data_IF_692714732111
#
_entry.id   IF_692714732111
#
_cell.length_a   1.000
_cell.length_b   1.000
_cell.length_c   1.000
_cell.angle_alpha   90.00
_cell.angle_beta   90.00
_cell.angle_gamma   90.00
#
_symmetry.space_group_name_H-M   'P 1'
#
loop_
_entity.id
_entity.type
_entity.pdbx_description
1 polymer ?
#
# COMPACT_ATOMS: atom_id res chain seq x y z
N UNK A 1 -15.72 0.55 11.75
CA UNK A 1 -15.17 1.66 11.79
C UNK A 1 -13.95 1.57 11.39
N UNK A 2 -13.58 2.64 10.23
CA UNK A 2 -12.49 2.77 9.06
C UNK A 2 -11.84 3.96 9.86
N UNK A 3 -12.41 4.91 10.25
CA UNK A 3 -12.01 5.97 11.20
C UNK A 3 -10.73 5.79 11.70
N UNK A 4 -9.80 5.55 11.32
CA UNK A 4 -8.15 5.96 11.69
C UNK A 4 -8.09 7.58 11.08
N UNK A 5 -6.93 8.96 11.83
CA UNK A 5 -6.62 9.66 10.67
C UNK A 5 -5.90 9.20 9.74
N UNK A 6 -5.33 10.08 8.61
CA UNK A 6 -3.86 9.58 7.87
C UNK A 6 -2.41 9.75 8.76
N UNK A 7 -2.97 10.45 9.66
CA UNK A 7 -1.36 10.52 10.47
C UNK A 7 -1.10 9.18 11.16
N UNK A 8 -2.43 8.42 11.82
CA UNK A 8 -2.44 7.67 12.73
C UNK A 8 -2.59 6.26 11.59
N UNK A 9 -3.02 6.51 10.66
CA UNK A 9 -2.73 5.29 9.36
C UNK A 9 -1.28 5.00 9.22
N UNK A 10 -0.88 7.35 9.05
CA UNK A 10 0.72 6.86 8.33
C UNK A 10 2.06 6.06 9.56
N UNK A 11 1.57 6.89 10.59
CA UNK A 11 2.53 6.13 12.55
C UNK A 11 2.59 4.50 12.04
N UNK A 12 0.87 3.90 11.97
CA UNK A 12 1.23 2.30 11.74
C UNK A 12 1.80 2.14 11.09
N UNK A 13 1.82 2.53 9.65
CA UNK A 13 2.15 1.75 9.04
C UNK A 13 3.95 2.17 8.12
N UNK A 14 4.58 3.08 8.54
CA UNK A 14 5.54 3.71 8.43
C UNK A 14 6.72 2.91 7.63
N UNK A 15 7.14 1.65 8.71
CA UNK A 15 7.82 0.92 8.45
C UNK A 15 7.63 -0.15 6.90
N UNK A 16 6.95 -0.16 6.68
CA UNK A 16 6.17 -1.19 5.26
C UNK A 16 5.68 -0.10 4.53
N UNK A 17 6.52 1.53 4.37
CA UNK A 17 6.69 2.40 2.96
C UNK A 17 7.79 1.45 2.23
N UNK A 18 7.07 1.42 0.72
CA UNK A 18 7.83 0.95 -0.01
C UNK A 18 8.62 2.68 -1.02
N UNK A 19 10.08 1.71 -1.26
CA UNK A 19 10.95 3.21 -2.13
C UNK A 19 10.78 3.40 -3.43
N UNK A 20 10.42 4.34 -4.26
CA UNK A 20 10.61 4.25 -5.36
C UNK A 20 11.04 6.31 -5.64
N UNK A 21 10.69 6.43 -6.81
CA UNK A 21 10.13 7.35 -7.58
C UNK A 21 8.67 8.14 -7.33
N UNK A 22 8.79 9.76 -6.96
CA UNK A 22 7.50 10.05 -7.13
C UNK A 22 7.36 10.97 -8.65
N UNK A 23 6.10 11.44 -9.10
CA UNK A 23 5.48 12.58 -9.23
C UNK A 23 4.68 12.98 -9.52
N UNK A 24 4.32 14.03 -8.38
CA UNK A 24 3.49 14.76 -8.28
C UNK A 24 2.58 15.86 -9.39
N UNK A 25 1.62 15.63 -9.73
CA UNK A 25 1.18 16.42 -10.50
C UNK A 25 0.93 17.72 -10.20
N UNK A 26 0.86 19.18 -11.04
CA UNK A 26 0.93 20.26 -11.31
C UNK A 26 -0.74 20.80 -10.24
N UNK A 27 -0.16 22.12 -9.74
CA UNK A 27 -1.25 22.69 -8.91
C UNK A 27 -2.78 22.28 -8.79
N UNK A 28 -3.68 21.50 -7.49
CA UNK A 28 -4.78 21.12 -7.33
C UNK A 28 -5.14 19.55 -7.70
N UNK A 29 -4.28 19.05 -8.19
CA UNK A 29 -4.43 17.44 -8.67
C UNK A 29 -4.23 16.85 -7.21
N UNK A 30 -4.93 15.63 -7.04
CA UNK A 30 -4.36 14.78 -5.98
C UNK A 30 -3.51 13.71 -6.26
N UNK A 31 -3.44 13.81 -7.80
CA UNK A 31 -2.88 12.46 -7.73
C UNK A 31 -1.46 12.44 -7.71
N UNK A 32 -0.97 11.39 -7.81
CA UNK A 32 0.82 10.75 -7.37
C UNK A 32 1.18 9.56 -8.47
N UNK A 33 2.17 9.97 -9.67
CA UNK A 33 2.57 9.24 -10.07
C UNK A 33 3.71 8.73 -8.98
N UNK A 34 3.89 7.37 -9.16
CA UNK A 34 5.15 6.48 -8.29
C UNK A 34 5.38 5.15 -8.82
N UNK A 35 7.00 5.49 -9.25
CA UNK A 35 7.16 4.53 -9.92
C UNK A 35 8.26 3.52 -9.06
N UNK A 36 7.67 1.84 -8.78
CA UNK A 36 8.21 1.14 -7.94
C UNK A 36 8.13 -0.27 -8.19
N UNK A 37 9.19 -0.99 -7.97
CA UNK A 37 8.93 -2.80 -7.87
C UNK A 37 8.39 -3.04 -10.25
N UNK A 38 9.37 -2.12 -10.78
CA UNK A 38 8.93 -1.68 -11.90
C UNK A 38 7.87 -1.76 -12.72
N UNK A 39 6.85 -0.95 -11.89
CA UNK A 39 5.66 -0.91 -12.28
C UNK A 39 5.30 0.69 -11.75
N UNK A 40 4.73 1.67 -12.58
CA UNK A 40 3.96 2.95 -12.61
C UNK A 40 2.72 2.43 -11.97
N UNK A 41 2.81 3.39 -10.18
CA UNK A 41 1.26 3.33 -9.80
C UNK A 41 0.50 4.47 -9.86
N UNK A 42 -0.91 4.93 -10.06
CA UNK A 42 -1.45 6.16 -9.89
C UNK A 42 -2.18 6.09 -8.42
N UNK A 43 -1.51 6.94 -7.66
CA UNK A 43 -1.99 7.16 -6.04
C UNK A 43 -2.68 8.52 -5.71
N UNK A 44 -4.18 8.54 -5.22
CA UNK A 44 -4.67 9.03 -4.78
C UNK A 44 -3.45 10.09 -3.37
N UNK A 45 -3.18 10.78 -3.15
CA UNK A 45 -2.73 11.51 -2.10
C UNK A 45 -3.71 11.61 -0.95
N UNK A 46 -2.78 11.09 0.45
CA UNK A 46 -3.88 11.24 1.45
C UNK A 46 -2.68 12.05 2.51
N UNK A 47 -1.83 12.69 1.72
CA UNK A 47 -1.14 13.88 3.35
C UNK A 47 -1.24 15.30 2.97
N UNK A 48 -1.92 15.58 2.21
CA UNK A 48 -2.38 17.05 1.94
C UNK A 48 -1.27 17.70 0.81
N UNK A 49 -2.29 18.32 0.27
CA UNK A 49 -1.58 19.50 -1.04
C UNK A 49 0.13 19.92 -0.53
N UNK A 50 0.66 19.62 -1.44
CA UNK A 50 1.71 20.38 -1.70
C UNK A 50 3.06 19.28 -0.74
N UNK A 51 2.72 18.23 -0.12
CA UNK A 51 3.58 17.59 1.32
C UNK A 51 4.17 16.69 0.40
N UNK A 52 3.91 16.17 -1.43
CA UNK A 52 4.86 15.35 -2.12
C UNK A 52 5.98 16.11 -2.97
N UNK A 53 7.07 16.17 -3.19
CA UNK A 53 7.88 16.59 -3.96
C UNK A 53 8.32 15.95 -4.87
N UNK A 54 9.01 16.06 -6.00
CA UNK A 54 9.25 15.02 -6.86
C UNK A 54 10.35 14.92 -6.55
N UNK A 55 10.63 13.12 -6.99
CA UNK A 55 12.30 12.62 -6.48
C UNK A 55 12.02 11.38 -5.56
N UNK A 56 12.79 10.85 -4.98
CA UNK A 56 12.90 9.83 -4.29
C UNK A 56 12.07 9.82 -3.24
N UNK A 57 11.34 8.93 -2.70
CA UNK A 57 10.30 8.99 -1.90
C UNK A 57 9.91 7.49 -1.26
N UNK A 58 9.50 7.43 0.11
CA UNK A 58 8.85 6.42 0.60
C UNK A 58 7.71 6.34 0.97
N UNK A 59 6.90 5.71 0.37
CA UNK A 59 5.31 5.97 -0.22
C UNK A 59 5.14 4.36 0.76
N UNK A 60 3.74 4.55 1.72
CA UNK A 60 2.89 3.92 1.98
C UNK A 60 1.69 3.43 1.14
N UNK A 61 1.73 2.35 0.05
CA UNK A 61 0.87 2.20 -0.87
C UNK A 61 -0.17 1.68 -0.32
N UNK A 62 -1.48 1.93 -0.03
CA UNK A 62 -2.79 1.07 0.31
C UNK A 62 -3.84 0.76 -0.94
N UNK A 63 -4.44 -0.52 -1.06
CA UNK A 63 -5.30 -0.68 -1.82
C UNK A 63 -6.31 -1.42 -1.34
N UNK A 64 -7.95 -0.65 -0.87
CA UNK A 64 -8.98 -1.50 -0.79
C UNK A 64 -9.05 -2.44 -1.52
N UNK A 65 -8.88 -3.82 -0.68
CA UNK A 65 -9.48 -5.01 -1.33
C UNK A 65 -10.47 -5.19 -1.86
N UNK A 66 -11.05 -5.55 -2.96
CA UNK A 66 -12.63 -6.15 -3.31
C UNK A 66 -12.93 -7.61 -3.41
N UNK A 67 -11.56 -8.69 -3.78
CA UNK A 67 -11.51 -9.96 -3.78
C UNK A 67 -10.08 -9.98 -2.98
N UNK A 68 -10.29 -11.16 -2.05
CA UNK A 68 -8.97 -12.02 -2.10
C UNK A 68 -9.20 -13.62 -1.44
N UNK A 69 -8.21 -14.29 -1.79
CA UNK A 69 -8.15 -15.70 -1.32
C UNK A 69 -6.34 -16.44 -0.77
N UNK A 70 -6.56 -16.55 0.28
CA UNK A 70 -5.69 -17.48 0.61
C UNK A 70 -5.32 -19.00 -0.30
N UNK A 71 -4.23 -18.60 -0.79
CA UNK A 71 -3.27 -19.76 -1.36
C UNK A 71 -3.14 -21.27 -0.15
N UNK A 72 -2.97 -21.87 -1.39
CA UNK A 72 -2.33 -23.25 -0.41
C UNK A 72 -0.78 -23.28 -0.55
N UNK A 73 -0.50 -24.26 0.56
CA UNK A 73 0.48 -24.02 0.91
C UNK A 73 1.57 -24.80 -0.31
N UNK A 74 1.80 -24.54 -1.51
CA UNK A 74 2.73 -24.07 -2.60
C UNK A 74 4.12 -23.18 -2.70
N UNK A 75 5.03 -23.54 -3.54
CA UNK A 75 5.87 -22.54 -4.02
C UNK A 75 5.13 -21.81 -5.07
N UNK A 76 4.99 -20.43 -4.86
CA UNK A 76 4.37 -18.98 -5.34
C UNK A 76 5.60 -18.13 -5.65
N UNK A 77 5.34 -17.07 -6.64
CA UNK A 77 5.92 -16.11 -7.34
C UNK A 77 5.20 -14.75 -7.21
N UNK A 78 5.67 -13.77 -6.56
CA UNK A 78 5.22 -12.80 -6.73
C UNK A 78 4.84 -12.54 -7.74
N UNK A 79 3.43 -12.07 -7.92
CA UNK A 79 2.82 -10.98 -8.85
C UNK A 79 2.05 -9.87 -8.58
N UNK A 80 2.44 -8.83 -9.41
CA UNK A 80 1.54 -7.93 -9.20
C UNK A 80 0.98 -7.32 -10.60
N UNK A 81 0.10 -6.51 -10.96
CA UNK A 81 -0.87 -6.04 -11.92
C UNK A 81 -1.22 -4.77 -11.60
N UNK A 82 -1.46 -3.79 -13.24
CA UNK A 82 -1.79 -3.08 -12.62
C UNK A 82 -3.67 -2.85 -13.22
N UNK A 83 -4.74 -2.84 -12.69
CA UNK A 83 -6.33 -2.90 -13.03
C UNK A 83 -6.53 -1.76 -13.27
N UNK A 84 -7.32 -1.41 -14.47
CA UNK A 84 -7.76 -0.20 -15.35
C UNK A 84 -6.49 1.12 -15.02
N UNK A 85 -7.10 2.34 -14.26
CA UNK A 85 -5.85 2.88 -13.91
C UNK A 85 -5.27 3.16 -12.69
N UNK A 86 -5.97 2.84 -11.11
CA UNK A 86 -5.64 2.64 -9.88
C UNK A 86 -6.40 1.43 -9.38
N UNK A 87 -6.09 0.25 -10.23
CA UNK A 87 -6.63 -0.61 -9.21
C UNK A 87 -5.07 -1.65 -9.33
N UNK A 88 -5.07 -2.65 -8.14
CA UNK A 88 -3.63 -3.68 -8.25
C UNK A 88 -4.96 -5.02 -8.31
N UNK A 89 -4.32 -5.75 -9.40
CA UNK A 89 -4.34 -7.25 -8.92
C UNK A 89 -2.86 -8.05 -8.49
N UNK A 90 -2.90 -9.57 -8.05
CA UNK A 90 -1.74 -10.13 -7.72
C UNK A 90 -1.85 -10.86 -6.72
N UNK A 91 -0.31 -11.73 -6.64
CA UNK A 91 0.23 -12.71 -5.73
C UNK A 91 0.81 -12.36 -4.78
N UNK A 92 0.98 -12.19 -3.56
CA UNK A 92 2.11 -12.24 -3.10
C UNK A 92 2.04 -12.46 -1.29
N UNK A 93 3.24 -12.92 -0.50
CA UNK A 93 3.15 -13.04 0.80
C UNK A 93 3.07 -12.16 2.14
N UNK A 94 2.07 -12.95 3.03
CA UNK A 94 1.53 -11.74 4.21
C UNK A 94 2.71 -12.04 4.79
N UNK A 95 3.13 -10.60 5.42
CA UNK A 95 4.14 -10.02 5.73
C UNK A 95 3.87 -10.04 7.71
N UNK A 96 2.14 -9.20 7.87
CA UNK A 96 2.23 -8.94 8.76
C UNK A 96 0.59 -9.02 8.85
N UNK A 97 0.05 -9.47 9.82
CA UNK A 97 -1.45 -8.84 10.34
C UNK A 97 -1.92 -7.94 11.32
N UNK A 98 -1.49 -7.14 11.24
CA UNK A 98 -1.80 -5.64 12.31
C UNK A 98 -2.72 -6.19 13.05
N UNK A 99 -2.74 -6.38 14.27
CA UNK A 99 -4.06 -5.79 14.96
C UNK A 99 -4.94 -4.95 15.53
N UNK A 100 -6.14 -5.19 15.79
CA UNK A 100 -6.67 -3.30 16.18
C UNK A 100 -6.58 -2.50 15.26
N UNK A 101 -7.35 -2.10 15.10
CA UNK A 101 -7.80 -0.82 14.25
C UNK A 101 -8.94 -1.18 12.97
N UNK A 102 -9.17 -0.74 11.80
CA UNK A 102 -9.34 -1.30 10.81
C UNK A 102 -8.60 -2.34 10.30
N UNK A 103 -9.43 -2.92 9.27
CA UNK A 103 -8.81 -4.57 9.20
C UNK A 103 -7.80 -4.04 7.51
N UNK A 104 -6.71 -4.70 7.93
CA UNK A 104 -5.29 -4.45 7.16
C UNK A 104 -4.51 -5.63 7.19
N UNK A 105 -3.43 -5.84 5.88
CA UNK A 105 -2.56 -6.86 5.67
C UNK A 105 -1.82 -6.35 5.40
N UNK A 106 -0.33 -6.80 5.80
CA UNK A 106 1.03 -6.22 4.87
C UNK A 106 0.98 -7.13 3.95
N UNK A 107 0.91 -7.20 2.85
CA UNK A 107 1.46 -8.12 1.71
C UNK A 107 3.01 -7.81 0.64
N UNK A 108 3.76 -8.70 0.84
CA UNK A 108 5.11 -8.48 -0.64
C UNK A 108 4.79 -9.08 -1.45
N UNK A 109 4.07 -8.15 -2.44
CA UNK A 109 3.96 -9.06 -4.17
C UNK A 109 4.71 -7.84 -4.95
N UNK A 110 6.04 -7.84 -5.06
CA UNK A 110 6.97 -7.14 -5.91
C UNK A 110 7.17 -5.96 -5.19
N UNK A 111 6.24 -5.39 -4.39
CA UNK A 111 5.90 -4.82 -3.98
C UNK A 111 5.77 -4.38 -2.32
N UNK A 112 6.18 -3.75 -1.71
CA UNK A 112 5.11 -4.28 -0.39
C UNK A 112 3.92 -2.93 -0.30
N UNK A 113 3.00 -3.80 -0.30
CA UNK A 113 1.11 -3.15 -0.25
C UNK A 113 0.53 -3.23 1.42
N UNK A 114 -0.03 -2.27 1.66
CA UNK A 114 -0.93 -2.66 2.99
C UNK A 114 -2.46 -2.41 2.36
N UNK A 115 -3.00 -3.80 2.31
CA UNK A 115 -4.26 -3.58 1.93
C UNK A 115 -5.50 -3.67 2.93
N UNK A 116 -6.25 -2.91 2.55
CA UNK A 116 -7.16 -2.90 3.71
C UNK A 116 -8.52 -3.65 3.06
N UNK A 117 -9.59 -3.55 3.76
CA UNK A 117 -10.97 -4.44 3.58
C UNK A 117 -11.58 -3.54 5.14
N UNK A 118 -13.21 -4.03 3.99
CA UNK A 118 -14.27 -3.72 4.56
C UNK A 118 -14.81 -4.32 5.61
N UNK A 119 -13.68 -6.03 5.32
CA UNK A 119 -13.79 -7.71 6.62
C UNK A 119 -13.51 -7.89 6.69
N UNK A 120 -13.16 -8.59 7.63
CA UNK A 120 -11.70 -9.13 8.39
C UNK A 120 -11.35 -9.80 7.55
N UNK A 121 -9.51 -10.19 7.51
CA UNK A 121 -8.84 -10.99 6.81
C UNK A 121 -8.78 -12.12 7.91
N UNK A 122 -9.90 -12.93 7.73
CA UNK A 122 -9.82 -14.14 8.43
C UNK A 122 -8.59 -15.10 8.14
N UNK A 123 -8.49 -16.37 9.40
CA UNK A 123 -7.20 -17.14 8.55
C UNK A 123 -5.85 -17.25 8.14
N UNK A 124 -5.99 -15.62 8.09
CA UNK A 124 -3.93 -15.32 7.33
C UNK A 124 -3.41 -15.10 8.57
N UNK A 125 -1.97 -15.43 8.43
CA UNK A 125 -0.81 -15.15 9.22
C UNK A 125 0.12 -14.80 8.44
N UNK A 126 1.53 -14.09 9.35
CA UNK A 126 2.40 -14.18 8.28
C UNK A 126 2.92 -15.07 7.77
N UNK A 127 3.27 -14.90 6.81
CA UNK A 127 3.71 -16.02 5.53
C UNK A 127 3.15 -16.66 4.67
N UNK A 128 1.89 -16.62 5.07
CA UNK A 128 0.53 -17.13 4.12
C UNK A 128 0.73 -16.59 2.97
N UNK A 129 0.50 -17.05 1.79
CA UNK A 129 0.40 -16.34 -0.07
C UNK A 129 -1.21 -15.80 0.19
N UNK A 130 -1.62 -14.80 -0.66
CA UNK A 130 -3.00 -14.70 -1.06
C UNK A 130 -2.69 -14.70 -2.29
N UNK A 131 -3.96 -14.41 -3.15
CA UNK A 131 -4.25 -13.83 -4.26
C UNK A 131 -5.23 -12.90 -3.44
N UNK A 132 -5.17 -11.21 -4.74
CA UNK A 132 -5.98 -10.32 -4.48
C UNK A 132 -6.31 -9.32 -5.46
N UNK A 133 -7.40 -8.87 -5.11
CA UNK A 133 -7.73 -7.62 -6.23
C UNK A 133 -8.17 -6.32 -5.46
N UNK A 134 -7.75 -5.28 -6.09
CA UNK A 134 -8.16 -4.13 -5.25
C UNK A 134 -8.98 -2.98 -6.17
N UNK A 135 -9.84 -2.19 -5.47
CA UNK A 135 -10.43 -1.05 -6.11
C UNK A 135 -9.92 -0.05 -6.28
N UNK A 136 -10.17 0.87 -7.04
CA UNK A 136 -9.85 2.03 -7.25
C UNK A 136 -10.33 3.15 -6.49
N UNK A 137 -9.85 4.32 -6.21
CA UNK A 137 -8.32 4.54 -6.63
C UNK A 137 -7.27 3.93 -5.36
N UNK A 138 -6.17 3.42 -5.46
CA UNK A 138 -5.36 3.26 -4.83
C UNK A 138 -4.59 4.52 -3.59
N UNK A 139 -4.08 4.64 -2.85
CA UNK A 139 -4.04 5.62 -2.01
C UNK A 139 -2.92 5.76 -1.50
N UNK A 140 -2.15 6.70 -1.53
CA UNK A 140 -0.14 7.08 -1.58
C UNK A 140 -0.52 7.37 -0.20
N UNK A 141 0.71 7.49 0.93
CA UNK A 141 0.92 8.53 2.18
C UNK A 141 2.59 8.62 1.68
N UNK A 142 3.03 10.08 1.73
CA UNK A 142 4.24 9.99 1.48
C UNK A 142 5.00 9.75 2.89
N UNK A 143 6.02 9.40 2.76
CA UNK A 143 6.63 9.38 4.62
C UNK A 143 7.42 10.89 4.48
N UNK A 144 7.30 11.50 5.58
CA UNK A 144 7.85 13.17 5.53
C UNK A 144 8.78 13.38 6.84
N UNK A 145 9.81 14.28 6.97
CA UNK A 145 10.64 14.28 8.17
C UNK A 145 10.67 13.47 9.18
N UNK A 146 10.29 13.55 10.36
CA UNK A 146 10.59 12.17 11.54
C UNK A 146 10.35 11.24 10.96
N UNK A 147 8.81 10.93 10.15
CA UNK A 147 8.15 9.45 10.30
C UNK A 147 9.54 8.93 9.20
N UNK A 148 10.25 9.50 8.29
CA UNK A 148 11.39 9.19 7.47
C UNK A 148 12.65 8.46 8.35
N UNK A 149 12.72 9.12 9.33
CA UNK A 149 13.98 9.07 10.00
C UNK A 149 13.86 7.56 10.86
N UNK A 150 12.26 7.57 11.92
CA UNK A 150 12.30 6.20 12.33
C UNK A 150 12.33 4.94 11.44
N UNK A 151 11.72 5.15 10.46
CA UNK A 151 12.20 4.26 9.36
C UNK A 151 13.41 3.37 9.16
N UNK A 152 14.57 4.32 9.31
CA UNK A 152 15.74 3.90 8.57
C UNK A 152 16.73 3.11 10.21
N UNK A 153 15.79 2.84 11.46
CA UNK A 153 16.40 2.24 12.74
C UNK A 153 15.86 0.57 12.47
#
# INVERSE_FOLDING_TARGET
MIESSPEEFTERHRHYAAHGLIYPQPEGSPLIEFVAGGRVLYLLDRCGPYVALPGEAYVIVNGVVSEWARLPEAPHDEQLGVVGVSGLEGVGQVVVCPRGGPPTVVVRARLTLVLSSYTPFTDLVPGDWLSFTTEAPLHGFVLTGQALHDRSR
#
